data_IF_213185079617
#
_entry.id   IF_213185079617
#
_cell.length_a   1.000
_cell.length_b   1.000
_cell.length_c   1.000
_cell.angle_alpha   90.00
_cell.angle_beta   90.00
_cell.angle_gamma   90.00
#
_symmetry.space_group_name_H-M   'P 1'
#
loop_
_entity.id
_entity.type
_entity.pdbx_description
1 polymer ?
#
# COMPACT_ATOMS: atom_id res chain seq x y z
N UNK A 1 -1.01 -10.10 -6.91
CA UNK A 1 -0.84 -8.69 -6.69
C UNK A 1 -1.12 -8.48 -5.38
N UNK A 2 -2.24 -8.67 -4.43
CA UNK A 2 -2.59 -8.53 -3.12
C UNK A 2 -1.74 -9.00 -2.40
N UNK A 3 -0.96 -10.00 -2.19
CA UNK A 3 -0.04 -10.98 -1.27
C UNK A 3 0.98 -9.82 -1.67
N UNK A 4 1.34 -8.88 -2.68
CA UNK A 4 2.63 -8.20 -2.52
C UNK A 4 2.54 -6.66 -2.16
N UNK A 5 0.99 -6.41 -2.31
CA UNK A 5 0.96 -5.30 -1.10
C UNK A 5 1.04 -5.59 0.08
N UNK A 6 0.62 -7.14 0.59
CA UNK A 6 0.80 -7.11 2.21
C UNK A 6 2.33 -7.38 2.74
N UNK A 7 3.09 -7.91 1.50
CA UNK A 7 4.65 -7.96 1.66
C UNK A 7 5.49 -6.12 2.31
N UNK A 8 4.80 -5.76 1.29
CA UNK A 8 5.33 -4.13 1.77
C UNK A 8 4.36 -3.36 2.49
N UNK A 9 3.64 -3.68 2.66
CA UNK A 9 2.95 -2.95 3.96
C UNK A 9 3.74 -3.57 5.16
N UNK A 10 3.78 -4.92 5.20
CA UNK A 10 4.83 -5.46 6.55
C UNK A 10 6.20 -4.68 6.72
N UNK A 11 6.71 -5.09 5.48
CA UNK A 11 8.26 -4.32 5.76
C UNK A 11 7.74 -2.62 6.22
N UNK A 12 6.96 -1.70 6.23
CA UNK A 12 6.36 -0.36 6.31
C UNK A 12 6.49 -0.73 7.84
N UNK A 13 5.58 -1.37 7.96
CA UNK A 13 4.94 -1.60 9.53
C UNK A 13 6.68 -2.27 10.37
N UNK A 14 7.48 -2.64 9.95
CA UNK A 14 8.46 -3.47 10.40
C UNK A 14 9.41 -2.41 10.66
N UNK A 15 9.22 -1.26 10.35
CA UNK A 15 9.93 0.06 10.43
C UNK A 15 11.46 -0.34 9.04
N UNK A 16 11.12 -0.93 8.01
CA UNK A 16 12.11 -1.17 6.86
C UNK A 16 11.07 -0.60 5.61
N UNK A 17 10.57 -0.09 5.63
CA UNK A 17 9.64 1.16 4.46
C UNK A 17 10.70 2.04 4.05
N UNK A 18 10.49 2.61 2.68
CA UNK A 18 11.08 3.62 2.10
C UNK A 18 10.07 4.32 1.42
N UNK A 19 10.02 5.15 0.55
CA UNK A 19 9.71 6.43 0.13
C UNK A 19 8.69 6.08 -1.01
N UNK A 20 10.07 5.18 -1.67
CA UNK A 20 9.74 4.51 -2.81
C UNK A 20 8.53 3.49 -3.17
N UNK A 21 8.62 2.52 -1.65
CA UNK A 21 7.65 1.80 -0.93
C UNK A 21 5.62 2.11 -1.25
N UNK A 22 5.57 3.74 -1.01
CA UNK A 22 4.68 4.28 -1.24
C UNK A 22 3.64 3.98 -2.51
N UNK A 23 4.86 4.57 -3.85
CA UNK A 23 4.76 5.06 -5.20
C UNK A 23 4.43 3.27 -5.80
N UNK A 24 5.24 2.04 -4.91
CA UNK A 24 4.66 1.02 -5.25
C UNK A 24 3.51 0.69 -4.62
N UNK A 25 3.31 0.83 -3.56
CA UNK A 25 1.77 0.27 -3.41
C UNK A 25 0.38 1.04 -4.01
N UNK A 26 0.63 2.72 -4.46
CA UNK A 26 -0.22 2.69 -5.27
C UNK A 26 -0.32 2.05 -6.68
N UNK A 27 1.15 2.34 -7.83
CA UNK A 27 0.56 1.86 -8.93
C UNK A 27 0.24 0.00 -8.70
N UNK A 28 0.58 -0.60 -7.95
CA UNK A 28 0.28 -2.10 -7.78
C UNK A 28 -1.63 -2.38 -7.11
N UNK A 29 -1.38 -0.80 -6.79
CA UNK A 29 -2.82 -1.22 -6.21
C UNK A 29 -3.92 -0.72 -7.43
N UNK A 30 -3.57 0.32 -7.90
CA UNK A 30 -4.06 0.76 -8.92
C UNK A 30 -4.17 -0.31 -10.45
N UNK A 31 -2.89 -0.71 -10.59
CA UNK A 31 -2.85 -1.94 -11.40
C UNK A 31 -3.34 -3.66 -11.26
N UNK A 32 -3.62 -4.08 -9.90
CA UNK A 32 -4.32 -4.91 -9.53
C UNK A 32 -5.96 -4.80 -9.60
N UNK A 33 -6.42 -3.68 -9.15
CA UNK A 33 -8.05 -2.94 -9.81
C UNK A 33 -8.78 -2.42 -11.06
N UNK A 34 -7.62 -2.34 -12.18
CA UNK A 34 -8.09 -2.71 -13.51
C UNK A 34 -7.94 -3.60 -14.42
N UNK A 35 -6.81 -4.49 -13.43
CA UNK A 35 -5.97 -5.82 -14.07
C UNK A 35 -7.04 -7.12 -13.59
N UNK A 36 -7.99 -6.60 -13.03
CA UNK A 36 -8.90 -8.27 -11.64
C UNK A 36 -10.00 -7.99 -12.71
N UNK A 37 -10.89 -9.08 -13.23
CA UNK A 37 -11.86 -9.81 -13.93
C UNK A 37 -13.06 -9.76 -13.09
N UNK A 38 -12.88 -10.11 -11.76
CA UNK A 38 -13.50 -10.57 -10.59
C UNK A 38 -13.18 -9.00 -10.00
N UNK A 39 -14.64 -8.95 -9.27
CA UNK A 39 -15.48 -8.11 -8.60
C UNK A 39 -14.07 -7.84 -7.08
N UNK A 40 -13.63 -9.08 -6.19
CA UNK A 40 -12.82 -8.93 -5.54
C UNK A 40 -11.61 -8.82 -5.47
N UNK A 41 -11.26 -9.19 -6.93
CA UNK A 41 -9.67 -8.40 -7.35
C UNK A 41 -10.00 -7.10 -7.45
N UNK A 42 -10.43 -6.83 -7.82
CA UNK A 42 -11.07 -5.33 -8.28
C UNK A 42 -11.09 -4.58 -6.93
N UNK A 43 -11.64 -4.94 -5.80
CA UNK A 43 -12.03 -4.33 -4.79
C UNK A 43 -10.93 -4.29 -3.57
N UNK A 44 -10.10 -5.93 -3.28
CA UNK A 44 -9.12 -5.83 -2.55
C UNK A 44 -8.36 -4.95 -2.23
N UNK A 45 -7.81 -4.35 -3.55
CA UNK A 45 -6.53 -3.00 -3.07
C UNK A 45 -7.29 -1.44 -2.88
N UNK A 46 -8.88 -1.73 -2.54
CA UNK A 46 -9.09 -0.26 -2.38
C UNK A 46 -9.05 0.02 -0.73
N UNK A 47 -8.94 -0.79 0.27
CA UNK A 47 -8.38 -0.23 1.87
C UNK A 47 -7.13 0.22 2.03
N UNK A 48 -6.29 -0.04 0.85
CA UNK A 48 -4.82 0.20 0.96
C UNK A 48 -4.13 1.24 0.09
N UNK A 49 -5.61 1.80 -1.06
CA UNK A 49 -4.88 2.52 -1.61
C UNK A 49 -5.87 3.99 -1.06
N UNK A 50 -6.89 3.60 -0.39
CA UNK A 50 -8.26 4.73 0.36
C UNK A 50 -6.95 5.05 1.64
N UNK A 51 -6.30 4.12 2.08
CA UNK A 51 -5.42 4.61 3.48
C UNK A 51 -4.51 5.63 3.27
N UNK A 52 -3.87 5.04 2.09
CA UNK A 52 -2.59 5.93 1.49
C UNK A 52 -2.72 7.28 0.98
N UNK A 53 -4.30 7.54 0.79
CA UNK A 53 -4.83 8.76 -0.06
C UNK A 53 -5.37 9.67 1.02
N UNK A 54 -6.17 8.82 2.14
CA UNK A 54 -6.17 9.83 3.44
C UNK A 54 -5.25 10.36 4.22
N UNK A 55 -4.23 8.96 4.80
CA UNK A 55 -3.17 9.11 5.71
C UNK A 55 -1.95 8.98 5.16
N UNK A 56 -1.48 9.24 4.43
CA UNK A 56 -0.29 9.45 3.89
C UNK A 56 0.75 9.90 4.55
N UNK A 57 0.51 10.85 5.53
CA UNK A 57 1.73 11.16 6.44
C UNK A 57 1.74 10.44 7.47
N UNK A 58 0.56 9.84 7.75
CA UNK A 58 1.03 9.11 8.79
C UNK A 58 2.08 7.53 8.36
N UNK A 59 2.30 6.91 7.24
CA UNK A 59 2.64 6.63 6.42
C UNK A 59 4.60 6.80 6.20
N UNK A 60 4.33 8.58 6.08
CA UNK A 60 5.87 9.28 5.90
C UNK A 60 6.27 8.91 7.33
N UNK A 61 5.91 9.45 8.19
CA UNK A 61 6.10 9.44 10.01
C UNK A 61 6.37 7.90 10.04
N UNK A 62 5.68 7.31 9.58
CA UNK A 62 6.22 5.96 9.84
C UNK A 62 7.85 5.37 9.19
N UNK A 63 7.37 6.01 8.31
CA UNK A 63 8.87 5.63 7.47
C UNK A 63 10.11 6.58 7.95
N UNK A 64 10.02 7.28 8.30
CA UNK A 64 11.02 8.57 8.47
C UNK A 64 11.53 8.29 9.53
N UNK A 65 10.70 8.57 10.61
CA UNK A 65 10.60 8.52 12.17
C UNK A 65 10.50 7.35 13.26
N UNK A 66 9.46 5.78 12.13
CA UNK A 66 9.57 4.80 12.79
C UNK A 66 8.81 4.79 14.34
N UNK A 67 7.88 5.54 14.10
CA UNK A 67 6.47 5.99 15.00
C UNK A 67 5.29 5.91 14.28
N UNK A 68 4.30 4.73 14.63
CA UNK A 68 2.93 4.39 14.78
C UNK A 68 2.10 4.47 15.49
#
# INVERSE_FOLDING_TARGET
GTKRMLEILDRICEGHGTMEDLDKLEELGAFIKEGSLCGLGQTAPNPVLSTLRHFRHEYIEHIRDKQC
#
